data_IF_060660790231
#
_entry.id   IF_060660790231
#
_cell.length_a   1.000
_cell.length_b   1.000
_cell.length_c   1.000
_cell.angle_alpha   90.00
_cell.angle_beta   90.00
_cell.angle_gamma   90.00
#
_symmetry.space_group_name_H-M   'P 1'
#
loop_
_entity.id
_entity.type
_entity.pdbx_description
1 polymer ?
#
# COMPACT_ATOMS: atom_id res chain seq x y z
N UNK A 1 32.18 -60.45 30.94
CA UNK A 1 31.13 -59.90 31.43
C UNK A 1 30.93 -58.06 31.98
N UNK A 2 31.61 -57.45 33.41
CA UNK A 2 32.04 -56.18 33.72
C UNK A 2 32.65 -55.64 32.40
N UNK A 3 33.42 -55.92 31.77
CA UNK A 3 34.21 -54.92 30.66
C UNK A 3 33.31 -54.26 29.79
N UNK A 4 32.54 -55.36 29.08
CA UNK A 4 31.49 -54.81 28.02
C UNK A 4 30.58 -54.00 28.34
N UNK A 5 30.03 -54.29 29.92
CA UNK A 5 28.52 -53.46 30.60
C UNK A 5 29.39 -51.98 30.29
N UNK A 6 30.51 -51.86 31.11
CA UNK A 6 31.36 -50.55 31.32
C UNK A 6 31.39 -49.68 29.81
N UNK A 7 31.91 -50.57 28.58
CA UNK A 7 31.89 -49.97 27.42
C UNK A 7 30.58 -49.37 26.88
N UNK A 8 29.82 -50.24 27.50
CA UNK A 8 28.51 -49.89 26.52
C UNK A 8 28.07 -48.77 27.24
N UNK A 9 27.80 -48.58 28.28
CA UNK A 9 27.37 -47.54 29.49
C UNK A 9 27.93 -46.55 28.74
N UNK A 10 29.04 -46.50 28.52
CA UNK A 10 30.13 -45.25 28.06
C UNK A 10 29.85 -44.75 26.88
N UNK A 11 29.55 -45.81 25.97
CA UNK A 11 29.01 -45.35 24.51
C UNK A 11 27.66 -44.55 24.57
N UNK A 12 26.67 -45.45 25.71
CA UNK A 12 25.19 -44.69 25.66
C UNK A 12 25.35 -43.51 26.19
N UNK A 13 26.78 -42.91 27.03
CA UNK A 13 26.64 -41.54 27.62
C UNK A 13 27.09 -40.84 26.36
N UNK A 14 28.14 -41.48 26.17
CA UNK A 14 28.75 -40.01 24.83
C UNK A 14 27.79 -39.94 23.77
N UNK A 15 26.77 -40.96 23.45
CA UNK A 15 25.68 -40.94 22.37
C UNK A 15 24.98 -39.31 23.22
N UNK A 16 24.09 -39.62 23.86
CA UNK A 16 23.15 -38.84 24.61
C UNK A 16 23.60 -37.31 24.99
N UNK A 17 25.16 -37.57 25.28
CA UNK A 17 25.94 -36.13 25.43
C UNK A 17 26.07 -35.35 24.12
N UNK A 18 26.47 -36.03 22.91
CA UNK A 18 26.70 -35.20 21.70
C UNK A 18 25.68 -35.18 21.03
N UNK A 19 24.56 -35.86 21.15
CA UNK A 19 23.16 -35.67 20.47
C UNK A 19 22.46 -33.98 21.03
N UNK A 20 22.54 -34.39 22.72
CA UNK A 20 21.85 -33.00 23.28
C UNK A 20 23.04 -31.82 22.90
N UNK A 21 24.00 -32.00 22.78
CA UNK A 21 24.63 -30.95 22.19
C UNK A 21 24.83 -29.97 20.99
N UNK A 22 24.49 -31.39 20.00
CA UNK A 22 24.07 -30.87 18.66
C UNK A 22 22.52 -30.28 18.53
N UNK A 23 21.68 -30.96 19.62
CA UNK A 23 20.14 -30.77 19.62
C UNK A 23 20.09 -28.82 19.79
N UNK A 24 20.82 -28.40 21.13
CA UNK A 24 20.76 -27.25 22.06
C UNK A 24 21.26 -26.51 20.49
N UNK A 25 22.29 -26.61 20.32
CA UNK A 25 23.19 -25.77 18.97
C UNK A 25 22.12 -25.48 17.74
N UNK A 26 21.77 -26.93 17.32
CA UNK A 26 20.69 -26.79 16.06
C UNK A 26 19.41 -25.76 16.52
N UNK A 27 18.68 -25.90 17.27
CA UNK A 27 17.87 -24.84 17.93
C UNK A 27 18.06 -23.35 18.39
N UNK A 28 19.55 -23.04 18.61
CA UNK A 28 20.05 -21.59 18.97
C UNK A 28 19.85 -21.16 17.13
N UNK A 29 20.50 -21.78 16.37
CA UNK A 29 21.06 -21.77 15.17
C UNK A 29 20.02 -21.27 14.61
N UNK A 30 18.63 -21.80 14.67
CA UNK A 30 17.70 -21.85 13.90
C UNK A 30 16.89 -20.95 14.38
N UNK A 31 16.70 -20.47 15.75
CA UNK A 31 15.88 -18.87 16.04
C UNK A 31 16.76 -18.02 15.76
N UNK A 32 18.26 -18.31 15.95
CA UNK A 32 18.59 -16.65 15.25
C UNK A 32 18.45 -16.33 14.14
N UNK A 33 18.50 -17.59 13.33
CA UNK A 33 18.29 -17.03 11.59
C UNK A 33 16.78 -17.10 11.08
N UNK A 34 15.74 -18.20 11.54
CA UNK A 34 14.72 -17.69 11.53
C UNK A 34 14.10 -16.39 12.07
N UNK A 35 14.29 -15.41 13.22
CA UNK A 35 14.38 -14.36 13.41
C UNK A 35 15.23 -13.08 12.61
N UNK A 36 16.20 -13.54 11.89
CA UNK A 36 16.41 -12.55 11.40
C UNK A 36 16.56 -12.32 9.60
N UNK A 37 15.90 -13.75 9.51
CA UNK A 37 14.64 -13.96 7.73
C UNK A 37 13.36 -13.33 8.06
N UNK A 38 12.71 -13.56 8.86
CA UNK A 38 11.57 -13.22 9.23
C UNK A 38 11.23 -11.91 9.75
N UNK A 39 12.40 -10.77 9.91
CA UNK A 39 12.38 -9.20 10.19
C UNK A 39 12.53 -9.35 8.95
N UNK A 40 13.57 -9.28 7.97
CA UNK A 40 13.73 -8.69 6.67
C UNK A 40 12.48 -8.90 5.94
N UNK A 41 11.79 -10.11 5.46
CA UNK A 41 10.86 -10.43 4.95
C UNK A 41 9.53 -9.44 5.06
N UNK A 42 9.36 -8.75 6.89
CA UNK A 42 8.58 -8.28 6.98
C UNK A 42 8.83 -7.24 6.84
N UNK A 43 10.01 -6.08 6.71
CA UNK A 43 10.72 -4.97 6.20
C UNK A 43 10.66 -4.83 4.82
N UNK A 44 10.56 -6.31 3.66
CA UNK A 44 10.58 -6.08 2.52
C UNK A 44 9.07 -6.00 2.36
N UNK A 45 8.13 -6.88 2.57
CA UNK A 45 6.64 -6.54 2.57
C UNK A 45 6.28 -5.00 2.87
N UNK A 46 6.94 -4.62 4.42
CA UNK A 46 6.57 -3.61 4.40
C UNK A 46 6.56 -1.95 3.48
N UNK A 47 7.82 -2.33 3.18
CA UNK A 47 8.43 -1.07 2.25
C UNK A 47 7.47 -1.70 0.40
N UNK A 48 7.23 -2.79 0.27
CA UNK A 48 6.66 -3.06 -1.25
C UNK A 48 5.45 -2.70 -0.86
N UNK A 49 4.45 -2.58 0.37
CA UNK A 49 3.35 -1.90 0.67
C UNK A 49 3.10 -0.70 0.82
N UNK A 50 4.31 0.21 1.13
CA UNK A 50 4.27 1.62 1.46
C UNK A 50 4.73 2.10 -0.10
N UNK A 51 5.08 1.18 -1.13
CA UNK A 51 5.15 1.80 -2.42
C UNK A 51 4.06 2.06 -3.30
N UNK A 52 3.02 0.36 -2.72
CA UNK A 52 2.40 0.26 -3.64
C UNK A 52 1.21 1.31 -3.16
N UNK A 53 0.86 1.40 -1.94
CA UNK A 53 0.05 2.69 -1.62
C UNK A 53 0.75 4.08 -1.80
N UNK A 54 2.17 4.52 -2.40
CA UNK A 54 2.78 6.08 -2.66
C UNK A 54 2.08 5.63 -4.33
N UNK A 55 2.47 4.78 -5.12
CA UNK A 55 1.87 4.49 -6.28
C UNK A 55 0.38 4.95 -6.70
N UNK A 56 -0.71 4.23 -5.77
CA UNK A 56 -2.20 4.69 -5.28
C UNK A 56 -2.66 5.79 -5.51
N UNK A 57 -1.73 6.38 -4.11
CA UNK A 57 -1.96 8.01 -3.94
C UNK A 57 -1.68 9.01 -5.03
N UNK A 58 -0.54 8.78 -5.93
CA UNK A 58 -0.21 9.63 -6.60
C UNK A 58 -0.79 9.55 -7.74
N UNK A 59 -1.58 8.17 -8.43
CA UNK A 59 -2.50 8.22 -9.55
C UNK A 59 -3.80 8.96 -9.11
N UNK A 60 -4.06 9.09 -7.99
CA UNK A 60 -5.67 9.70 -7.30
C UNK A 60 -4.82 11.49 -7.38
N UNK A 61 -3.74 11.40 -7.12
CA UNK A 61 -3.14 12.81 -7.29
C UNK A 61 -2.80 13.82 -8.69
N UNK A 62 -2.28 12.79 -9.33
CA UNK A 62 -2.55 13.20 -10.67
C UNK A 62 -4.12 13.12 -11.47
N UNK A 63 -4.77 12.30 -10.78
CA UNK A 63 -6.30 12.36 -11.86
C UNK A 63 -7.26 13.55 -11.43
N UNK A 64 -6.78 14.02 -10.10
CA UNK A 64 -7.49 15.41 -9.13
C UNK A 64 -6.81 16.68 -10.34
N UNK A 65 -5.33 16.16 -10.53
CA UNK A 65 -5.05 17.78 -11.09
C UNK A 65 -4.92 17.78 -12.54
N UNK A 66 -5.72 16.60 -13.09
CA UNK A 66 -6.22 16.65 -13.91
C UNK A 66 -7.51 16.98 -14.57
N UNK A 67 -8.22 16.48 -13.80
CA UNK A 67 -9.88 17.14 -13.69
C UNK A 67 -9.56 18.52 -13.44
N UNK A 68 -8.83 19.27 -12.80
CA UNK A 68 -8.30 20.56 -11.62
C UNK A 68 -7.91 21.71 -13.26
N UNK A 69 -7.04 20.80 -14.09
CA UNK A 69 -6.59 21.47 -15.14
C UNK A 69 -7.94 21.69 -16.08
N UNK A 70 -8.59 20.96 -16.52
CA UNK A 70 -9.61 20.76 -17.51
C UNK A 70 -10.70 21.84 -17.21
N UNK A 71 -11.25 21.50 -15.95
CA UNK A 71 -11.97 22.73 -15.77
C UNK A 71 -11.68 23.66 -15.10
N UNK A 72 -10.25 24.37 -15.48
CA UNK A 72 -9.70 25.48 -15.37
C UNK A 72 -9.60 25.91 -16.83
N UNK A 73 -9.57 24.83 -17.75
CA UNK A 73 -9.39 25.55 -19.39
C UNK A 73 -10.92 25.70 -20.14
N UNK A 74 -12.03 24.83 -19.34
CA UNK A 74 -13.51 24.71 -19.45
C UNK A 74 -13.76 25.84 -19.00
N UNK A 75 -13.59 26.46 -17.76
CA UNK A 75 -13.99 27.68 -17.68
C UNK A 75 -13.11 29.19 -18.26
N UNK A 76 -14.11 29.24 -19.20
CA UNK A 76 -13.23 30.86 -19.75
C UNK A 76 -13.83 32.14 -19.58
N UNK A 77 -15.20 31.78 -18.74
CA UNK A 77 -16.00 33.19 -18.63
C UNK A 77 -16.56 33.26 -17.19
N UNK A 78 -15.42 33.92 -16.59
CA UNK A 78 -16.24 34.02 -15.09
C UNK A 78 -17.23 34.41 -14.36
N UNK A 79 -17.35 35.34 -15.70
CA UNK A 79 -18.62 36.66 -15.26
C UNK A 79 -19.55 35.93 -16.07
N UNK A 80 -19.98 35.18 -16.63
CA UNK A 80 -21.00 33.96 -17.50
C UNK A 80 -21.31 33.03 -16.39
N UNK A 81 -20.23 32.45 -15.21
CA UNK A 81 -20.22 31.77 -14.41
C UNK A 81 -21.13 31.99 -13.48
N UNK A 82 -20.94 33.15 -12.81
CA UNK A 82 -21.37 33.92 -11.87
C UNK A 82 -23.44 34.39 -12.40
N UNK A 83 -23.50 34.81 -13.91
CA UNK A 83 -24.38 35.07 -14.18
C UNK A 83 -25.44 34.12 -14.92
N UNK A 84 -25.01 33.67 -15.53
CA UNK A 84 -25.92 32.64 -16.45
C UNK A 84 -25.78 31.49 -16.06
N UNK A 85 -27.48 30.68 -15.55
CA UNK A 85 -27.23 29.64 -15.05
C UNK A 85 -27.25 28.40 -16.56
N UNK A 86 -27.64 28.83 -17.49
CA UNK A 86 -27.53 28.30 -19.26
C UNK A 86 -25.89 27.69 -19.23
N UNK A 87 -24.92 28.94 -18.48
CA UNK A 87 -23.40 28.37 -18.81
C UNK A 87 -23.02 27.47 -17.70
N UNK A 88 -23.42 27.94 -16.15
CA UNK A 88 -23.20 26.59 -15.24
C UNK A 88 -23.84 25.18 -15.91
N UNK A 89 -24.85 25.07 -16.72
CA UNK A 89 -26.03 24.04 -16.85
C UNK A 89 -24.68 22.98 -17.79
N UNK A 90 -24.32 24.01 -18.85
CA UNK A 90 -23.68 23.46 -20.38
C UNK A 90 -21.78 23.33 -19.46
N UNK A 91 -20.96 24.09 -18.73
CA UNK A 91 -20.04 23.74 -18.16
C UNK A 91 -20.15 22.34 -17.01
N UNK A 92 -21.25 22.16 -16.30
CA UNK A 92 -21.17 20.75 -15.48
C UNK A 92 -21.39 19.92 -16.21
N UNK A 93 -22.29 19.77 -17.38
CA UNK A 93 -22.82 18.61 -18.39
C UNK A 93 -21.08 18.55 -18.71
N UNK A 94 -20.71 19.32 -19.50
CA UNK A 94 -19.23 19.11 -19.34
C UNK A 94 -17.59 18.30 -18.85
N UNK A 95 -18.15 18.20 -17.57
CA UNK A 95 -17.26 18.41 -16.62
C UNK A 95 -17.58 17.09 -16.02
N UNK A 96 -18.74 16.60 -16.29
CA UNK A 96 -19.35 15.48 -16.12
C UNK A 96 -18.52 14.40 -16.62
N UNK A 97 -18.57 14.53 -17.91
CA UNK A 97 -17.61 13.18 -18.08
C UNK A 97 -16.64 12.93 -17.94
N UNK A 98 -16.13 14.40 -17.70
CA UNK A 98 -14.47 14.20 -17.70
C UNK A 98 -13.94 13.57 -16.10
N UNK A 99 -15.18 14.06 -15.37
CA UNK A 99 -14.92 13.57 -13.90
C UNK A 99 -15.47 11.48 -13.93
N UNK A 100 -16.28 11.30 -14.79
CA UNK A 100 -16.27 10.02 -15.16
C UNK A 100 -15.33 9.36 -15.45
N UNK A 101 -14.62 10.22 -16.71
CA UNK A 101 -13.27 9.39 -17.22
C UNK A 101 -12.57 9.30 -16.14
N UNK A 102 -11.90 10.28 -15.37
CA UNK A 102 -11.35 9.95 -14.38
C UNK A 102 -11.29 9.24 -13.36
N UNK A 103 -12.86 9.21 -12.95
CA UNK A 103 -12.81 8.52 -11.71
C UNK A 103 -13.05 6.64 -12.28
N UNK A 104 -13.38 6.35 -14.01
CA UNK A 104 -13.22 4.98 -14.04
C UNK A 104 -11.83 4.61 -14.30
N UNK A 105 -10.66 5.33 -14.73
CA UNK A 105 -9.98 5.11 -14.90
C UNK A 105 -8.74 5.34 -13.99
N UNK A 106 -8.81 5.63 -12.52
CA UNK A 106 -8.82 5.63 -10.78
C UNK A 106 -8.80 4.70 -10.14
N UNK A 107 -8.22 3.34 -10.23
CA UNK A 107 -8.45 2.00 -9.15
C UNK A 107 -8.30 2.63 -7.75
N UNK A 108 -9.95 2.12 -7.52
CA UNK A 108 -10.42 2.06 -6.30
C UNK A 108 -11.41 3.52 -6.12
N UNK A 109 -11.64 4.61 -7.13
CA UNK A 109 -11.95 5.51 -7.06
C UNK A 109 -13.75 5.20 -6.37
N UNK A 110 -14.30 5.87 -5.57
CA UNK A 110 -15.56 5.48 -5.35
C UNK A 110 -16.55 6.58 -6.44
N UNK A 111 -16.18 7.11 -5.55
CA UNK A 111 -16.60 8.81 -6.43
C UNK A 111 -15.77 9.94 -6.50
N UNK A 112 -16.27 10.33 -7.49
CA UNK A 112 -15.39 11.93 -7.72
C UNK A 112 -16.44 13.18 -7.56
N UNK A 113 -16.28 14.35 -7.46
CA UNK A 113 -17.17 15.29 -7.18
C UNK A 113 -16.45 16.67 -7.54
N UNK A 114 -17.06 17.72 -7.93
CA UNK A 114 -16.46 19.13 -7.77
C UNK A 114 -17.38 19.85 -6.98
N UNK A 115 -16.83 20.70 -6.03
CA UNK A 115 -17.51 21.35 -5.38
C UNK A 115 -17.15 23.36 -5.89
N UNK A 116 -18.00 23.74 -6.30
CA UNK A 116 -17.74 25.23 -6.37
C UNK A 116 -18.19 26.45 -5.19
N UNK A 117 -17.01 26.85 -4.69
CA UNK A 117 -16.99 27.90 -3.65
C UNK A 117 -18.88 28.89 -3.98
N UNK A 118 -19.37 28.67 -3.08
CA UNK A 118 -21.10 29.63 -2.85
C UNK A 118 -20.30 30.83 -2.69
N UNK A 119 -19.38 31.64 -2.89
CA UNK A 119 -19.10 32.83 -2.54
C UNK A 119 -18.56 32.83 -3.96
N UNK A 120 -19.15 32.43 -5.14
CA UNK A 120 -19.08 32.82 -6.87
C UNK A 120 -20.20 32.42 -7.21
N UNK A 121 -21.22 31.65 -6.80
CA UNK A 121 -22.36 30.83 -7.41
C UNK A 121 -23.83 31.95 -6.86
N UNK A 122 -23.36 32.95 -5.55
CA UNK A 122 -24.82 33.38 -5.26
C UNK A 122 -24.23 35.20 -5.96
N UNK A 123 -25.55 35.93 -5.96
CA UNK A 123 -25.53 37.07 -7.25
C UNK A 123 -25.92 38.19 -5.88
#
# INVERSE_FOLDING_TARGET
MKIAKKMSITAAACTIISSTVVGIMSVIYSSAYMGNDLASIMHEECDNTAADINAYLSRVEQSVDTVSDITMNELTDFSSFQTSSEYVTTLTGELEQSLYSAASNTDGAICAYIRYNPDFTEP
#
